data_IF_167850513187
#
_entry.id   IF_167850513187
#
_cell.length_a   1.000
_cell.length_b   1.000
_cell.length_c   1.000
_cell.angle_alpha   90.00
_cell.angle_beta   90.00
_cell.angle_gamma   90.00
#
_symmetry.space_group_name_H-M   'P 1'
#
loop_
_entity.id
_entity.type
_entity.pdbx_description
1 polymer ?
#
# COMPACT_ATOMS: atom_id res chain seq x y z
N UNK A 1 25.49 10.86 30.19
CA UNK A 1 25.39 11.14 29.93
C UNK A 1 25.00 10.97 28.69
N UNK A 2 24.69 10.43 29.03
CA UNK A 2 24.18 10.62 28.04
C UNK A 2 23.25 10.32 27.43
N UNK A 3 23.08 10.29 27.13
CA UNK A 3 22.82 9.53 26.83
C UNK A 3 21.61 10.15 26.23
N UNK A 4 21.97 9.93 26.23
CA UNK A 4 21.18 10.48 25.45
C UNK A 4 20.53 10.13 23.98
N UNK A 5 20.10 10.59 24.35
CA UNK A 5 19.92 10.82 24.30
C UNK A 5 19.40 11.16 22.36
N UNK A 6 19.64 12.42 21.90
CA UNK A 6 19.55 12.18 20.56
C UNK A 6 17.71 11.46 19.90
N UNK A 7 17.23 11.40 21.29
CA UNK A 7 15.93 10.68 20.37
C UNK A 7 15.60 11.46 19.46
N UNK A 8 15.18 12.77 19.47
CA UNK A 8 14.33 13.97 18.99
C UNK A 8 14.61 13.72 17.04
N UNK A 9 16.16 13.61 16.92
CA UNK A 9 16.89 13.25 16.32
C UNK A 9 16.42 12.10 15.27
N UNK A 10 16.51 11.14 16.08
CA UNK A 10 16.09 9.58 15.68
C UNK A 10 14.26 9.69 15.61
N UNK A 11 13.86 10.20 16.32
CA UNK A 11 12.30 9.90 16.06
C UNK A 11 11.76 11.13 15.13
N UNK A 12 12.33 12.02 14.31
CA UNK A 12 12.39 12.34 13.02
C UNK A 12 12.83 11.44 11.78
N UNK A 13 13.58 11.14 11.78
CA UNK A 13 14.10 10.04 10.69
C UNK A 13 13.15 8.91 10.59
N UNK A 14 12.73 8.05 11.88
CA UNK A 14 12.25 7.15 12.18
C UNK A 14 10.35 7.74 11.37
N UNK A 15 10.17 8.81 11.61
CA UNK A 15 8.74 9.29 11.23
C UNK A 15 8.73 9.28 9.84
N UNK A 16 10.04 10.22 8.89
CA UNK A 16 10.38 9.99 7.94
C UNK A 16 10.40 9.33 7.13
N UNK A 17 10.97 8.18 7.67
CA UNK A 17 11.23 6.49 7.26
C UNK A 17 9.87 6.15 6.62
N UNK A 18 8.91 6.09 7.97
CA UNK A 18 7.76 5.74 7.89
C UNK A 18 6.87 6.44 6.88
N UNK A 19 6.55 7.55 6.61
CA UNK A 19 6.20 8.27 5.99
C UNK A 19 6.10 8.10 4.45
N UNK A 20 7.84 7.84 4.27
CA UNK A 20 8.06 7.77 2.68
C UNK A 20 7.84 6.09 2.43
N UNK A 21 7.95 5.25 3.25
CA UNK A 21 7.12 3.70 3.40
C UNK A 21 5.69 3.93 2.73
N UNK A 22 5.40 4.40 3.77
CA UNK A 22 3.74 4.77 3.33
C UNK A 22 3.40 4.98 1.78
N UNK A 23 3.59 6.51 1.77
CA UNK A 23 3.48 6.63 0.15
C UNK A 23 4.14 5.75 -0.99
N UNK A 24 4.95 5.29 -0.81
CA UNK A 24 5.70 4.21 -2.05
C UNK A 24 3.99 2.94 -1.77
N UNK A 25 3.99 2.36 -0.95
CA UNK A 25 3.08 1.64 -0.74
C UNK A 25 1.04 2.22 -1.12
N UNK A 26 1.17 3.36 -0.75
CA UNK A 26 0.33 3.73 -1.44
C UNK A 26 -0.10 4.01 -2.36
N UNK A 27 0.92 4.09 -3.59
CA UNK A 27 1.36 4.00 -4.92
C UNK A 27 1.18 3.07 -5.09
N UNK A 28 1.78 1.86 -5.28
CA UNK A 28 1.17 0.60 -5.16
C UNK A 28 0.36 0.21 -5.09
N UNK A 29 -0.52 0.67 -3.92
CA UNK A 29 -1.90 0.54 -3.49
C UNK A 29 -3.10 0.38 -5.06
N UNK A 30 -2.61 1.92 -5.32
CA UNK A 30 -3.48 3.14 -6.18
C UNK A 30 -3.49 2.06 -7.62
N UNK A 31 -1.86 1.89 -8.43
CA UNK A 31 -1.37 0.80 -8.89
C UNK A 31 -2.67 -0.69 -9.08
N UNK A 32 -2.71 -1.14 -7.88
CA UNK A 32 -3.74 -2.25 -7.60
C UNK A 32 -4.63 -1.90 -8.44
N UNK A 33 -5.54 -0.72 -7.85
CA UNK A 33 -6.92 -0.29 -7.63
C UNK A 33 -7.29 -0.51 -8.93
N UNK A 34 -6.22 0.64 -10.29
CA UNK A 34 -6.24 0.78 -12.08
C UNK A 34 -6.12 -0.62 -12.11
N UNK A 35 -5.20 -1.74 -12.36
CA UNK A 35 -5.45 -2.55 -12.91
C UNK A 35 -6.31 -3.39 -12.68
N UNK A 36 -7.23 -3.57 -11.37
CA UNK A 36 -8.80 -4.29 -11.28
C UNK A 36 -9.64 -3.68 -12.18
N UNK A 37 -9.40 -2.33 -11.86
CA UNK A 37 -11.03 -1.42 -12.78
C UNK A 37 -10.62 -1.83 -14.11
N UNK A 38 -9.53 -1.54 -14.87
CA UNK A 38 -9.07 -1.97 -15.98
C UNK A 38 -9.62 -3.37 -16.39
N UNK A 39 -9.42 -4.50 -15.84
CA UNK A 39 -9.87 -6.01 -16.15
C UNK A 39 -11.24 -5.96 -15.91
N UNK A 40 -11.73 -5.19 -14.77
CA UNK A 40 -13.33 -4.92 -15.20
C UNK A 40 -14.10 -4.67 -16.53
N UNK A 41 -13.24 -3.25 -17.07
CA UNK A 41 -13.40 -2.98 -17.72
C UNK A 41 -13.37 -3.61 -19.65
N UNK A 42 -12.36 -4.03 -19.02
CA UNK A 42 -11.57 -5.23 -20.42
C UNK A 42 -12.59 -6.21 -20.67
N UNK A 43 -13.11 -7.05 -19.56
CA UNK A 43 -14.37 -7.97 -19.54
C UNK A 43 -15.60 -7.44 -19.50
N UNK A 44 -15.85 -6.67 -19.60
CA UNK A 44 -17.39 -5.99 -19.99
C UNK A 44 -17.59 -5.59 -21.34
N UNK A 45 -16.34 -5.05 -22.17
CA UNK A 45 -16.16 -5.50 -23.95
C UNK A 45 -16.12 -6.68 -24.35
N UNK A 46 -15.05 -7.17 -24.07
CA UNK A 46 -14.46 -8.94 -24.66
C UNK A 46 -14.41 -9.70 -23.66
N UNK A 47 -15.92 -10.24 -23.33
CA UNK A 47 -16.38 -11.53 -22.49
C UNK A 47 -16.15 -12.37 -22.73
N UNK A 48 -15.52 -12.96 -24.17
CA UNK A 48 -14.53 -13.95 -24.83
C UNK A 48 -13.71 -14.18 -23.82
N UNK A 49 -12.62 -13.77 -23.70
CA UNK A 49 -11.60 -13.72 -22.58
C UNK A 49 -11.52 -14.10 -20.96
N UNK A 50 -12.90 -13.81 -20.91
CA UNK A 50 -13.17 -13.79 -19.41
C UNK A 50 -12.53 -14.65 -18.17
N UNK A 51 -12.44 -15.92 -18.56
CA UNK A 51 -11.40 -16.83 -17.61
C UNK A 51 -10.20 -16.82 -17.20
N UNK A 52 -9.49 -15.65 -18.76
CA UNK A 52 -7.99 -15.30 -18.34
C UNK A 52 -8.13 -14.02 -17.06
N UNK A 53 -9.01 -13.02 -17.95
CA UNK A 53 -9.73 -11.90 -16.94
C UNK A 53 -10.17 -11.95 -15.65
N UNK A 54 -11.04 -12.94 -15.48
CA UNK A 54 -11.02 -13.22 -13.95
C UNK A 54 -10.09 -13.53 -13.33
N UNK A 55 -8.77 -14.26 -13.33
CA UNK A 55 -8.01 -14.94 -12.67
C UNK A 55 -6.93 -13.79 -12.68
N UNK A 56 -6.31 -13.06 -13.49
CA UNK A 56 -5.71 -11.84 -13.24
C UNK A 56 -6.43 -10.45 -12.16
N UNK A 57 -7.78 -10.40 -12.52
CA UNK A 57 -8.79 -9.92 -11.74
C UNK A 57 -8.34 -9.97 -10.42
N UNK A 58 -8.56 -11.24 -9.93
CA UNK A 58 -8.23 -11.69 -8.76
C UNK A 58 -7.07 -11.90 -7.94
N UNK A 59 -6.01 -11.50 -8.88
CA UNK A 59 -4.66 -11.27 -8.76
C UNK A 59 -4.19 -10.27 -8.30
N UNK A 60 -4.99 -8.91 -8.80
CA UNK A 60 -5.01 -7.52 -8.38
C UNK A 60 -5.86 -7.33 -6.76
N UNK A 61 -6.57 -7.96 -6.98
CA UNK A 61 -8.11 -8.02 -5.67
C UNK A 61 -6.68 -8.13 -4.71
N UNK A 62 -6.26 -9.55 -5.17
CA UNK A 62 -5.20 -9.92 -3.43
C UNK A 62 -4.28 -9.52 -2.85
N UNK A 63 -3.37 -8.53 -4.60
CA UNK A 63 -2.39 -7.31 -4.03
C UNK A 63 -3.23 -5.90 -3.63
N UNK A 64 -3.89 -5.56 -4.00
CA UNK A 64 -4.98 -4.86 -3.37
C UNK A 64 -5.27 -4.88 -1.85
N UNK A 65 -5.52 -5.73 -1.72
CA UNK A 65 -5.89 -6.17 -0.22
C UNK A 65 -4.57 -6.54 1.12
N UNK A 66 -3.70 -7.16 0.51
CA UNK A 66 -2.37 -6.85 1.24
C UNK A 66 -1.86 -5.84 1.02
N UNK A 67 -1.86 -5.04 0.07
CA UNK A 67 -1.33 -3.64 0.19
C UNK A 67 -2.09 -2.50 1.26
N UNK A 68 -3.12 -3.07 0.97
CA UNK A 68 -4.30 -1.66 2.27
C UNK A 68 -3.74 -2.52 3.69
N UNK A 69 -3.67 -3.59 3.57
CA UNK A 69 -2.92 -4.31 5.02
C UNK A 69 -1.68 -3.33 5.83
N UNK A 70 -1.18 -3.08 4.39
CA UNK A 70 0.53 -2.83 5.09
C UNK A 70 0.39 -1.05 4.77
N UNK A 71 -0.36 -0.27 4.21
CA UNK A 71 -1.00 1.07 4.90
C UNK A 71 -1.16 1.21 5.71
N UNK A 72 -2.36 0.32 6.31
CA UNK A 72 -3.14 0.37 7.59
C UNK A 72 -1.54 -0.19 8.96
N UNK A 73 -1.08 -0.78 8.71
CA UNK A 73 0.23 -0.83 9.55
C UNK A 73 1.37 -0.01 10.11
N UNK A 74 1.25 0.65 8.30
CA UNK A 74 2.21 1.96 8.79
C UNK A 74 2.01 3.12 9.35
N UNK A 75 0.35 3.11 8.84
CA UNK A 75 -0.67 4.25 9.72
C UNK A 75 -0.68 4.20 11.09
N UNK A 76 -0.70 2.76 11.46
CA UNK A 76 -0.62 2.59 12.83
C UNK A 76 0.63 2.63 13.74
N UNK A 77 2.04 2.43 12.99
CA UNK A 77 3.16 2.83 13.17
C UNK A 77 3.09 4.64 13.68
N UNK A 78 2.90 4.72 12.61
CA UNK A 78 2.98 6.76 12.60
C UNK A 78 2.08 7.07 13.67
N UNK A 79 1.05 6.43 14.05
CA UNK A 79 -0.02 7.54 14.79
C UNK A 79 0.74 7.13 16.03
N UNK A 80 1.41 5.81 16.79
CA UNK A 80 2.06 5.72 17.83
C UNK A 80 3.23 6.47 18.22
N UNK A 81 4.00 6.71 16.96
CA UNK A 81 5.67 7.78 16.92
C UNK A 81 4.80 8.70 17.12
N UNK A 82 3.89 9.38 17.10
CA UNK A 82 3.45 10.67 17.17
C UNK A 82 2.98 11.30 18.79
N UNK A 83 2.73 10.01 19.31
CA UNK A 83 2.85 10.54 20.75
C UNK A 83 3.21 10.47 21.75
#
# INVERSE_FOLDING_TARGET
MHEQKEPPVQKNALKKNLTERLNQQKLMLLTAIGEAEEYDAIYKELPEIGAQIQELYNESRDRYSKLLGKVKAIENLIALSSQ
#
